data_IF_917019951215
#
_entry.id   IF_917019951215
#
_cell.length_a   1.000
_cell.length_b   1.000
_cell.length_c   1.000
_cell.angle_alpha   90.00
_cell.angle_beta   90.00
_cell.angle_gamma   90.00
#
_symmetry.space_group_name_H-M   'P 1'
#
loop_
_entity.id
_entity.type
_entity.pdbx_description
1 polymer ?
#
# COMPACT_ATOMS: atom_id res chain seq x y z
N UNK A 1 -38.32 31.46 -1.01
CA UNK A 1 -39.30 29.90 -1.44
C UNK A 1 -38.60 30.46 -2.98
N UNK A 2 -38.31 28.86 -3.30
CA UNK A 2 -37.30 27.95 -2.79
C UNK A 2 -36.15 27.34 -3.42
N UNK A 3 -35.26 26.85 -3.13
CA UNK A 3 -34.09 26.41 -4.21
C UNK A 3 -34.06 25.42 -4.55
N UNK A 4 -34.08 25.44 -6.13
CA UNK A 4 -33.78 24.19 -6.70
C UNK A 4 -32.61 23.41 -6.34
N UNK A 5 -31.91 22.52 -5.43
CA UNK A 5 -30.93 21.48 -5.64
C UNK A 5 -30.64 20.57 -6.67
N UNK A 6 -29.86 20.75 -7.79
CA UNK A 6 -29.66 20.14 -8.44
C UNK A 6 -28.44 18.57 -7.97
N UNK A 7 -28.81 18.18 -7.00
CA UNK A 7 -28.18 17.32 -6.30
C UNK A 7 -27.85 16.11 -7.78
N UNK A 8 -26.78 16.51 -8.45
CA UNK A 8 -26.21 15.03 -9.58
C UNK A 8 -25.69 14.08 -9.00
N UNK A 9 -26.80 13.07 -8.64
CA UNK A 9 -26.11 11.25 -7.97
C UNK A 9 -25.55 10.80 -9.17
N UNK A 10 -24.21 10.51 -9.20
CA UNK A 10 -23.08 9.79 -9.90
C UNK A 10 -24.05 8.01 -10.14
N UNK A 11 -24.56 7.72 -10.98
CA UNK A 11 -24.72 6.42 -11.32
C UNK A 11 -23.69 5.76 -11.38
N UNK A 12 -23.16 4.64 -10.03
CA UNK A 12 -22.15 3.60 -10.38
C UNK A 12 -22.89 2.50 -10.90
N UNK A 13 -22.54 2.48 -12.05
CA UNK A 13 -22.99 1.50 -12.92
C UNK A 13 -21.94 0.16 -11.61
N UNK A 14 -23.03 -0.55 -10.85
CA UNK A 14 -21.99 -2.12 -10.26
C UNK A 14 -21.79 -2.72 -11.40
N UNK A 15 -20.59 -2.87 -11.60
CA UNK A 15 -19.82 -4.17 -12.52
C UNK A 15 -19.93 -5.27 -11.64
N UNK A 16 -20.68 -6.51 -12.05
CA UNK A 16 -21.21 -7.50 -11.43
C UNK A 16 -19.43 -8.48 -10.70
N UNK A 17 -19.93 -8.27 -9.68
CA UNK A 17 -18.41 -8.78 -8.63
C UNK A 17 -18.35 -10.33 -8.85
N UNK A 18 -17.66 -10.42 -9.94
CA UNK A 18 -17.04 -12.14 -10.32
C UNK A 18 -16.10 -12.68 -9.28
N UNK A 19 -16.65 -13.97 -8.34
CA UNK A 19 -15.91 -14.11 -7.24
C UNK A 19 -14.45 -13.95 -7.15
N UNK A 20 -13.37 -13.63 -6.48
CA UNK A 20 -11.93 -13.80 -7.19
C UNK A 20 -11.51 -15.09 -6.33
N UNK A 21 -11.11 -15.72 -7.55
CA UNK A 21 -10.39 -17.04 -6.87
C UNK A 21 -9.41 -16.48 -6.45
N UNK A 22 -8.76 -16.71 -5.31
CA UNK A 22 -7.27 -16.58 -4.50
C UNK A 22 -6.52 -17.56 -5.00
N UNK A 23 -5.42 -17.27 -6.05
CA UNK A 23 -4.52 -17.81 -6.73
C UNK A 23 -4.42 -17.34 -8.10
N UNK A 24 -5.18 -16.63 -8.90
CA UNK A 24 -5.06 -16.54 -10.31
C UNK A 24 -5.42 -14.89 -10.61
N UNK A 25 -4.58 -13.95 -9.75
CA UNK A 25 -4.39 -12.75 -9.94
C UNK A 25 -3.23 -12.87 -11.01
N UNK A 26 -3.10 -11.92 -12.30
CA UNK A 26 -1.82 -12.24 -13.23
C UNK A 26 -1.40 -11.61 -12.18
N UNK A 27 0.36 -11.87 -12.51
CA UNK A 27 1.24 -11.49 -11.99
C UNK A 27 1.82 -9.86 -12.29
N UNK A 28 1.92 -8.51 -11.59
CA UNK A 28 1.71 -7.60 -11.66
C UNK A 28 3.19 -7.32 -12.15
N UNK A 29 3.10 -6.39 -12.86
CA UNK A 29 4.34 -5.68 -13.56
C UNK A 29 5.23 -5.16 -12.48
N UNK A 30 6.84 -5.57 -12.80
CA UNK A 30 7.28 -5.92 -11.63
C UNK A 30 8.04 -4.43 -10.85
N UNK A 31 7.59 -3.26 -12.25
CA UNK A 31 7.25 -2.04 -11.61
C UNK A 31 6.36 -2.11 -10.10
N UNK A 32 4.74 -2.61 -10.59
CA UNK A 32 3.72 -2.12 -9.82
C UNK A 32 3.67 -3.45 -8.79
N UNK A 33 4.12 -4.28 -8.52
CA UNK A 33 4.30 -5.47 -7.71
C UNK A 33 5.67 -4.38 -6.61
N UNK A 34 6.87 -4.07 -6.84
CA UNK A 34 7.81 -2.87 -6.32
C UNK A 34 6.80 -1.58 -5.55
N UNK A 35 5.79 -0.84 -6.17
CA UNK A 35 4.43 0.01 -5.69
C UNK A 35 3.71 -0.98 -4.50
N UNK A 36 3.42 -1.72 -4.94
CA UNK A 36 2.18 -2.59 -4.44
C UNK A 36 2.97 -2.82 -3.00
N UNK A 37 3.90 -3.65 -2.76
CA UNK A 37 4.99 -4.17 -1.57
C UNK A 37 5.18 -2.63 -0.93
N UNK A 38 5.39 -1.79 -1.12
CA UNK A 38 5.91 -0.62 -0.60
C UNK A 38 4.70 0.34 0.52
N UNK A 39 3.18 -0.27 -1.02
CA UNK A 39 2.38 0.88 -0.20
C UNK A 39 1.73 -0.32 1.27
N UNK A 40 2.03 -1.64 1.21
CA UNK A 40 1.26 -2.46 2.00
C UNK A 40 2.36 -2.06 3.26
N UNK A 41 3.72 -2.43 2.82
CA UNK A 41 4.37 -2.08 4.12
C UNK A 41 4.49 -0.49 4.88
N UNK A 42 4.00 0.53 4.12
CA UNK A 42 3.96 1.86 4.55
C UNK A 42 2.28 1.87 5.33
N UNK A 43 1.46 1.03 5.10
CA UNK A 43 0.24 1.24 5.67
C UNK A 43 0.39 0.42 7.19
N UNK A 44 1.18 -0.70 6.96
CA UNK A 44 1.29 -1.56 8.26
C UNK A 44 2.32 -0.64 9.17
N UNK A 45 3.20 -0.13 9.16
CA UNK A 45 4.40 0.91 9.56
C UNK A 45 3.02 2.29 9.78
N UNK A 46 2.57 2.92 9.44
CA UNK A 46 1.90 3.78 9.59
C UNK A 46 1.05 3.21 11.14
N UNK A 47 0.36 2.19 10.48
CA UNK A 47 -0.31 1.96 12.00
C UNK A 47 -0.13 1.73 13.11
N UNK A 48 1.51 0.95 12.90
CA UNK A 48 2.36 0.84 14.65
C UNK A 48 2.81 1.77 14.58
N UNK A 49 2.81 2.78 14.39
CA UNK A 49 3.29 4.29 14.53
C UNK A 49 2.40 4.40 15.71
N UNK A 50 0.90 5.17 14.74
CA UNK A 50 -0.07 5.26 15.40
C UNK A 50 -0.63 4.48 16.91
N UNK A 51 -0.25 3.08 16.81
CA UNK A 51 -0.78 2.40 18.14
C UNK A 51 0.14 2.63 19.10
N UNK A 52 1.74 2.78 18.54
CA UNK A 52 3.26 3.26 19.48
C UNK A 52 2.57 4.34 20.47
N UNK A 53 2.14 5.44 19.56
CA UNK A 53 1.55 6.71 20.26
C UNK A 53 0.34 7.30 20.69
N UNK A 54 -0.29 5.56 20.66
CA UNK A 54 -1.84 5.99 21.30
C UNK A 54 -2.69 7.08 20.40
N UNK A 55 -2.58 7.00 19.28
CA UNK A 55 -3.51 7.80 18.41
C UNK A 55 -3.69 7.43 17.13
N UNK A 56 -5.17 7.84 17.44
CA UNK A 56 -6.27 7.32 15.85
C UNK A 56 -6.46 7.99 14.34
N UNK A 57 -5.40 9.03 14.63
CA UNK A 57 -5.37 9.95 13.37
C UNK A 57 -4.07 10.37 12.65
N UNK A 58 -4.08 9.63 11.68
CA UNK A 58 -2.90 10.02 11.16
C UNK A 58 -2.42 11.26 10.58
N UNK A 59 -1.57 12.18 10.66
CA UNK A 59 -1.09 13.52 10.20
C UNK A 59 -0.30 13.10 8.98
N UNK A 60 -0.24 13.87 7.95
CA UNK A 60 0.79 13.72 6.59
C UNK A 60 2.12 13.58 7.15
N UNK A 61 2.53 14.03 8.17
CA UNK A 61 4.14 13.58 8.24
C UNK A 61 3.99 12.50 8.68
N UNK A 62 3.35 12.13 9.46
CA UNK A 62 3.25 10.26 10.07
C UNK A 62 3.16 9.24 8.68
N UNK A 63 2.48 9.51 7.49
CA UNK A 63 2.34 8.90 6.03
C UNK A 63 3.47 9.19 5.38
N UNK A 64 4.61 10.29 5.53
CA UNK A 64 5.69 10.57 4.75
C UNK A 64 6.02 9.91 5.28
N UNK A 65 6.89 9.82 6.31
CA UNK A 65 7.36 9.20 7.46
C UNK A 65 7.59 7.27 7.49
N UNK A 66 6.24 7.02 7.48
CA UNK A 66 6.16 5.58 7.32
C UNK A 66 6.52 5.77 5.64
N UNK A 67 6.17 5.99 4.75
CA UNK A 67 6.49 6.03 3.18
C UNK A 67 8.12 5.90 3.26
N UNK A 68 8.86 7.02 3.76
CA UNK A 68 10.13 6.99 4.09
C UNK A 68 10.99 5.64 4.50
N UNK A 69 10.42 5.05 6.11
CA UNK A 69 11.19 4.04 6.77
C UNK A 69 10.60 2.80 5.70
N UNK A 70 9.49 2.42 4.83
CA UNK A 70 9.20 1.23 3.72
C UNK A 70 10.26 1.14 3.02
N UNK A 71 10.46 2.02 1.87
CA UNK A 71 11.36 2.51 1.16
C UNK A 71 12.44 1.86 1.49
N UNK A 72 13.33 2.11 2.74
CA UNK A 72 14.73 1.96 3.19
C UNK A 72 14.50 0.55 3.83
N UNK A 73 13.63 0.41 3.99
CA UNK A 73 13.71 -1.34 4.34
C UNK A 73 13.08 -2.36 3.15
N UNK A 74 13.13 -1.38 2.14
CA UNK A 74 12.63 -2.18 1.18
C UNK A 74 14.04 -2.45 0.50
N UNK A 75 15.13 -1.42 0.17
CA UNK A 75 16.21 -1.05 -0.78
C UNK A 75 16.89 -1.89 0.46
N UNK A 76 17.17 -1.97 1.50
CA UNK A 76 18.18 -3.41 2.79
C UNK A 76 17.68 -4.26 2.03
N UNK A 77 16.35 -4.43 2.56
CA UNK A 77 16.27 -5.81 2.15
C UNK A 77 16.52 -6.54 0.58
N UNK A 78 16.08 -6.03 -0.33
CA UNK A 78 16.79 -5.92 -1.07
C UNK A 78 18.47 -6.47 -1.59
N UNK A 79 18.97 -5.31 -0.83
CA UNK A 79 20.57 -5.57 -0.53
C UNK A 79 20.81 -6.55 -0.25
N UNK A 80 20.38 -7.02 0.72
CA UNK A 80 20.48 -8.57 1.46
C UNK A 80 20.47 -9.84 0.48
N UNK A 81 19.03 -9.81 0.17
CA UNK A 81 18.84 -11.07 -1.09
C UNK A 81 19.88 -10.66 -1.86
N UNK A 82 20.43 -9.77 -2.53
CA UNK A 82 21.55 -9.65 -3.39
C UNK A 82 22.59 -10.52 -3.20
N UNK A 83 23.32 -9.65 -1.93
CA UNK A 83 24.58 -10.34 -1.01
C UNK A 83 24.27 -12.02 -0.76
N UNK A 84 22.79 -12.42 -0.40
CA UNK A 84 23.25 -14.02 -0.36
C UNK A 84 23.05 -14.67 -1.64
N UNK A 85 22.55 -13.83 -2.34
CA UNK A 85 22.62 -14.83 -3.98
C UNK A 85 23.73 -15.01 -4.13
N UNK A 86 24.59 -13.64 -4.19
CA UNK A 86 25.91 -13.83 -4.68
C UNK A 86 27.11 -14.11 -3.82
N UNK A 87 26.77 -15.26 -2.25
CA UNK A 87 27.33 -16.02 -1.92
C UNK A 87 27.42 -17.48 -2.73
N UNK A 88 28.38 -18.08 -2.71
CA UNK A 88 28.28 -19.73 -3.52
C UNK A 88 28.07 -20.28 -2.16
N UNK A 89 27.26 -21.11 -2.14
CA UNK A 89 26.89 -22.21 -1.30
C UNK A 89 28.41 -22.97 -0.91
N UNK A 90 28.49 -22.65 0.49
CA UNK A 90 29.99 -23.51 0.60
C UNK A 90 29.58 -24.70 1.25
#
# INVERSE_FOLDING_TARGET
MALAHLTSRPTTTARPAVPAVPGSAPALPPSVARVAARTRLSAELLAAILEVERRTRATLEDIERADALAERLLVRRGARLRAAAGRPAR
#
